data_IF_171145072483
#
_entry.id   IF_171145072483
#
_cell.length_a   1.000
_cell.length_b   1.000
_cell.length_c   1.000
_cell.angle_alpha   90.00
_cell.angle_beta   90.00
_cell.angle_gamma   90.00
#
_symmetry.space_group_name_H-M   'P 1'
#
loop_
_entity.id
_entity.type
_entity.pdbx_description
1 polymer ?
#
# COMPACT_ATOMS: atom_id res chain seq x y z
N UNK A 1 0.78 9.97 21.38
CA UNK A 1 -0.03 11.10 20.47
C UNK A 1 0.39 12.09 19.44
N UNK A 2 0.03 11.97 18.08
CA UNK A 2 0.39 13.10 17.48
C UNK A 2 0.10 14.29 17.68
N UNK A 3 0.66 15.46 17.97
CA UNK A 3 0.19 16.78 18.22
C UNK A 3 -1.19 17.24 17.48
N UNK A 4 -1.60 17.54 18.13
CA UNK A 4 -2.70 18.42 17.15
C UNK A 4 -2.55 19.80 16.87
N UNK A 5 -2.71 20.44 15.61
CA UNK A 5 -2.17 21.63 15.03
C UNK A 5 -3.01 22.89 14.49
N UNK A 6 -3.27 23.10 15.57
CA UNK A 6 -4.69 24.12 15.54
C UNK A 6 -4.67 24.83 14.83
N UNK A 7 -3.48 25.77 14.19
CA UNK A 7 -3.44 26.45 13.09
C UNK A 7 -3.56 26.32 11.73
N UNK A 8 -2.72 24.55 11.60
CA UNK A 8 -3.34 24.28 10.24
C UNK A 8 -4.97 24.01 9.89
N UNK A 9 -5.83 23.41 11.15
CA UNK A 9 -6.83 23.15 10.77
C UNK A 9 -7.60 24.03 10.58
N UNK A 10 -7.09 25.51 11.51
CA UNK A 10 -8.34 26.78 11.04
C UNK A 10 -7.89 27.27 9.45
N UNK A 11 -6.46 27.13 8.99
CA UNK A 11 -5.97 27.33 7.41
C UNK A 11 -6.87 26.48 6.50
N UNK A 12 -6.59 25.06 7.07
CA UNK A 12 -7.49 24.49 6.20
C UNK A 12 -9.08 24.32 6.06
N UNK A 13 -9.51 25.07 7.32
CA UNK A 13 -11.13 25.07 6.98
C UNK A 13 -11.56 26.34 6.57
N UNK A 14 -10.71 27.70 6.61
CA UNK A 14 -10.73 28.83 6.07
C UNK A 14 -10.78 28.70 4.55
N UNK A 15 -9.54 27.70 4.16
CA UNK A 15 -9.45 27.75 2.93
C UNK A 15 -10.94 27.08 2.03
N UNK A 16 -11.07 25.84 3.11
CA UNK A 16 -12.24 25.49 2.11
C UNK A 16 -13.53 26.37 2.31
N UNK A 17 -13.97 26.73 2.87
CA UNK A 17 -14.91 28.21 3.08
C UNK A 17 -14.34 29.11 2.26
N UNK A 18 -13.42 29.39 1.92
CA UNK A 18 -13.18 30.43 0.90
C UNK A 18 -13.30 29.69 -0.45
N UNK A 19 -12.83 28.44 -0.24
CA UNK A 19 -13.27 27.74 -2.62
C UNK A 19 -14.80 27.81 -2.76
N UNK A 20 -15.53 27.47 -1.22
CA UNK A 20 -16.87 27.54 -1.11
C UNK A 20 -17.66 28.49 -1.75
N UNK A 21 -16.64 30.02 -1.54
CA UNK A 21 -17.57 31.27 -1.62
C UNK A 21 -17.01 31.45 -3.19
N UNK A 22 -15.98 31.16 -3.56
CA UNK A 22 -15.05 31.25 -5.18
C UNK A 22 -15.99 30.35 -5.81
N UNK A 23 -16.29 29.13 -5.99
CA UNK A 23 -16.82 28.57 -6.58
C UNK A 23 -18.37 28.98 -6.84
N UNK A 24 -18.93 29.32 -6.07
CA UNK A 24 -20.64 29.61 -5.57
C UNK A 24 -20.72 31.04 -6.62
N UNK A 25 -19.79 31.35 -6.43
CA UNK A 25 -19.11 33.50 -7.49
C UNK A 25 -18.99 32.78 -8.52
N UNK A 26 -18.49 31.69 -9.17
CA UNK A 26 -18.17 31.32 -10.72
C UNK A 26 -19.18 30.49 -11.24
N UNK A 27 -20.04 30.70 -10.70
CA UNK A 27 -21.76 29.86 -11.46
C UNK A 27 -21.63 28.60 -11.18
N UNK A 28 -20.71 27.56 -10.02
CA UNK A 28 -21.26 26.37 -10.00
C UNK A 28 -22.46 26.10 -8.97
N UNK A 29 -22.96 24.97 -9.34
CA UNK A 29 -24.48 24.69 -8.30
C UNK A 29 -23.56 24.39 -6.65
N UNK A 30 -24.75 24.77 -5.83
CA UNK A 30 -24.59 24.85 -4.49
C UNK A 30 -23.96 22.75 -4.43
N UNK A 31 -24.46 22.22 -4.84
CA UNK A 31 -23.63 20.38 -3.96
C UNK A 31 -22.67 20.93 -4.90
N UNK A 32 -21.97 20.92 -6.05
CA UNK A 32 -20.47 21.22 -6.69
C UNK A 32 -19.64 21.33 -5.63
N UNK A 33 -20.01 23.02 -5.71
CA UNK A 33 -18.77 23.99 -4.68
C UNK A 33 -18.77 23.09 -3.09
N UNK A 34 -19.81 22.89 -2.50
CA UNK A 34 -19.58 22.44 -1.16
C UNK A 34 -19.37 21.05 -1.44
N UNK A 35 -19.53 20.30 -1.82
CA UNK A 35 -18.68 18.94 -2.46
C UNK A 35 -16.90 18.97 -2.69
N UNK A 36 -16.68 19.93 -3.34
CA UNK A 36 -15.24 20.52 -3.33
C UNK A 36 -14.65 21.20 -2.19
N UNK A 37 -15.56 22.01 -1.72
CA UNK A 37 -15.04 22.54 -0.76
C UNK A 37 -14.56 21.38 0.67
N UNK A 38 -15.67 20.64 1.05
CA UNK A 38 -15.60 19.24 1.96
C UNK A 38 -14.67 18.81 1.68
N UNK A 39 -13.76 17.94 0.13
CA UNK A 39 -12.87 17.79 -0.09
C UNK A 39 -11.62 18.05 0.16
N UNK A 40 -11.14 19.55 -0.19
CA UNK A 40 -10.22 20.37 -0.34
C UNK A 40 -10.01 20.77 1.40
N UNK A 41 -10.76 20.80 2.16
CA UNK A 41 -10.91 20.24 4.10
C UNK A 41 -10.00 19.47 4.27
N UNK A 42 -10.96 18.31 3.57
CA UNK A 42 -10.14 16.63 4.15
C UNK A 42 -8.91 16.07 3.33
N UNK A 43 -8.70 17.04 2.41
CA UNK A 43 -7.04 16.66 1.55
C UNK A 43 -5.89 17.45 2.12
N UNK A 44 -6.61 18.67 2.94
CA UNK A 44 -5.63 19.70 3.38
C UNK A 44 -5.44 19.69 4.96
N UNK A 45 -6.07 18.54 5.77
CA UNK A 45 -6.06 18.04 6.86
C UNK A 45 -5.20 16.72 6.58
N UNK A 46 -5.15 15.86 5.43
CA UNK A 46 -4.28 14.20 5.61
C UNK A 46 -2.79 15.35 5.20
N UNK A 47 -3.02 16.11 3.70
CA UNK A 47 -1.34 17.00 3.53
C UNK A 47 -0.81 17.52 4.43
N UNK A 48 -1.84 18.03 5.62
CA UNK A 48 -0.73 19.01 6.55
C UNK A 48 -0.39 18.11 7.73
N UNK A 49 -1.16 16.54 8.05
CA UNK A 49 -1.23 15.98 9.13
C UNK A 49 -1.05 17.51 10.22
N UNK A 50 -2.44 17.79 10.24
CA UNK A 50 -2.78 18.57 11.09
C UNK A 50 -3.56 17.74 12.32
N UNK A 51 -4.08 16.87 12.11
CA UNK A 51 -4.49 15.69 12.79
C UNK A 51 -4.32 13.95 12.77
N UNK A 52 -4.38 13.08 13.68
CA UNK A 52 -4.03 12.03 12.94
C UNK A 52 -5.16 11.28 11.64
N UNK A 53 -4.08 10.55 11.03
CA UNK A 53 -5.42 10.56 9.46
C UNK A 53 -6.19 9.80 9.25
N UNK A 54 -6.76 9.44 10.74
CA UNK A 54 -8.03 8.57 10.61
C UNK A 54 -8.68 9.38 11.17
N UNK A 55 -8.87 11.09 11.62
CA UNK A 55 -9.43 11.69 12.05
C UNK A 55 -10.04 11.93 10.60
N UNK A 56 -9.59 13.27 9.88
CA UNK A 56 -10.49 14.23 8.90
C UNK A 56 -10.91 12.29 7.79
N UNK A 57 -10.84 11.47 7.74
CA UNK A 57 -11.55 10.67 7.17
C UNK A 57 -13.10 9.89 7.61
N UNK A 58 -13.21 10.64 8.70
CA UNK A 58 -14.56 10.50 9.45
C UNK A 58 -15.23 11.64 8.72
N UNK A 59 -14.95 12.59 8.60
CA UNK A 59 -15.53 13.91 7.68
C UNK A 59 -16.51 13.51 6.55
N UNK A 60 -15.97 13.14 5.86
CA UNK A 60 -17.02 12.49 5.05
C UNK A 60 -18.17 11.46 5.72
N UNK A 61 -18.22 10.93 6.32
CA UNK A 61 -19.64 10.60 6.56
C UNK A 61 -20.29 11.27 7.34
N UNK A 62 -20.27 12.06 8.06
CA UNK A 62 -21.31 13.46 8.30
C UNK A 62 -21.74 14.88 7.53
N UNK A 63 -20.53 15.20 6.67
CA UNK A 63 -20.43 16.56 5.92
C UNK A 63 -21.35 16.06 4.67
N UNK A 64 -21.07 15.32 3.88
CA UNK A 64 -21.58 14.91 2.49
C UNK A 64 -23.73 14.82 3.11
N UNK A 65 -23.59 13.92 4.29
CA UNK A 65 -25.19 13.53 4.05
C UNK A 65 -25.96 15.25 4.87
N UNK A 66 -25.27 15.84 5.80
CA UNK A 66 -25.39 17.33 5.88
C UNK A 66 -25.49 18.26 5.07
N UNK A 67 -24.67 18.09 4.34
CA UNK A 67 -24.61 18.82 3.07
C UNK A 67 -25.88 18.54 2.02
N UNK A 68 -26.54 17.03 2.14
CA UNK A 68 -27.13 17.07 1.14
C UNK A 68 -27.12 15.96 -0.12
N UNK A 69 -25.60 16.18 -0.24
CA UNK A 69 -25.43 15.48 -1.44
C UNK A 69 -24.89 13.67 -1.53
N UNK A 70 -25.17 13.23 -0.48
CA UNK A 70 -25.41 11.78 -0.76
C UNK A 70 -26.32 11.54 0.52
N UNK A 71 -26.74 10.46 0.70
CA UNK A 71 -27.69 9.68 1.69
C UNK A 71 -26.76 9.32 3.09
N UNK A 72 -27.30 9.13 4.08
CA UNK A 72 -26.25 8.59 5.33
C UNK A 72 -26.13 7.15 4.86
N UNK A 73 -27.23 6.50 3.94
CA UNK A 73 -27.27 4.85 3.82
C UNK A 73 -25.82 5.30 2.85
N UNK A 74 -26.04 5.70 1.66
CA UNK A 74 -24.41 5.65 0.85
C UNK A 74 -23.36 5.89 1.37
N UNK A 75 -23.26 6.89 2.40
CA UNK A 75 -22.32 7.45 3.39
C UNK A 75 -21.40 6.01 3.70
N UNK A 76 -22.51 5.12 4.82
CA UNK A 76 -22.25 4.29 5.55
C UNK A 76 -21.98 2.95 4.54
N UNK A 77 -22.47 2.90 3.75
CA UNK A 77 -22.31 1.37 2.46
C UNK A 77 -20.55 1.51 2.10
N UNK A 78 -19.85 2.83 2.56
CA UNK A 78 -18.47 3.22 2.03
C UNK A 78 -17.14 2.11 3.05
N UNK A 79 -18.00 2.20 4.49
CA UNK A 79 -17.17 1.32 5.36
C UNK A 79 -17.69 -0.18 5.33
N UNK A 80 -18.80 -0.68 4.78
CA UNK A 80 -19.02 -1.64 4.58
C UNK A 80 -18.80 -2.01 3.37
N UNK A 81 -17.91 -1.61 2.48
CA UNK A 81 -17.34 -1.96 0.68
C UNK A 81 -16.54 -3.12 1.16
N UNK A 82 -16.75 -4.12 0.55
CA UNK A 82 -16.04 -5.45 0.51
C UNK A 82 -14.79 -6.21 0.10
N UNK A 83 -14.10 -4.22 -0.11
CA UNK A 83 -12.53 -4.23 -0.33
C UNK A 83 -11.93 -4.05 1.15
N UNK A 84 -13.04 -2.77 1.87
CA UNK A 84 -12.54 -2.80 3.28
C UNK A 84 -12.32 -4.44 3.91
N UNK A 85 -12.91 -5.15 3.87
CA UNK A 85 -13.23 -6.12 4.08
C UNK A 85 -12.50 -7.58 4.29
N UNK A 86 -12.21 -7.18 2.70
CA UNK A 86 -10.84 -7.94 2.22
C UNK A 86 -9.38 -7.45 3.09
N UNK A 87 -9.62 -6.19 3.22
CA UNK A 87 -8.55 -5.53 3.94
C UNK A 87 -8.43 -5.88 5.69
N UNK A 88 -9.74 -5.79 6.13
CA UNK A 88 -9.51 -6.17 7.72
C UNK A 88 -9.29 -7.57 7.72
N UNK A 89 -9.58 -8.78 6.89
CA UNK A 89 -9.10 -9.97 6.73
C UNK A 89 -8.06 -10.27 6.60
N UNK A 90 -7.47 -9.67 5.76
CA UNK A 90 -5.76 -9.61 5.08
C UNK A 90 -5.00 -9.19 6.30
N UNK A 91 -5.30 -8.18 7.00
CA UNK A 91 -4.25 -7.80 7.99
C UNK A 91 -4.49 -8.73 9.32
N UNK A 92 -5.44 -9.20 9.33
CA UNK A 92 -5.88 -10.24 10.57
C UNK A 92 -4.77 -11.35 10.77
N UNK A 93 -4.93 -11.69 9.12
CA UNK A 93 -4.21 -12.92 8.54
C UNK A 93 -2.20 -12.47 9.01
N UNK A 94 -2.11 -11.38 8.14
CA UNK A 94 -0.80 -11.11 8.39
C UNK A 94 -0.78 -11.05 9.92
N UNK A 95 -0.87 -10.76 10.45
CA UNK A 95 -0.50 -10.87 12.68
C UNK A 95 -0.69 -12.12 12.65
N UNK A 96 -1.60 -13.12 12.05
CA UNK A 96 -1.15 -14.58 12.25
C UNK A 96 0.20 -15.20 12.28
N UNK A 97 1.04 -14.73 10.65
CA UNK A 97 2.33 -14.85 10.36
C UNK A 97 3.35 -13.96 11.55
N UNK A 98 2.79 -12.73 12.22
CA UNK A 98 3.67 -12.21 12.99
C UNK A 98 3.51 -12.98 14.11
N UNK A 99 2.36 -13.15 14.99
CA UNK A 99 2.24 -13.77 16.05
C UNK A 99 3.33 -15.61 16.50
N UNK A 100 2.90 -16.11 15.03
CA UNK A 100 4.14 -17.14 15.18
C UNK A 100 5.76 -16.86 15.38
N UNK A 101 5.78 -16.15 14.59
CA UNK A 101 7.39 -15.65 14.32
C UNK A 101 7.98 -16.47 12.97
N UNK A 102 6.92 -16.95 11.72
CA UNK A 102 7.59 -17.73 10.90
C UNK A 102 8.36 -16.57 9.55
N UNK A 103 7.58 -15.52 9.36
CA UNK A 103 8.12 -14.63 8.75
C UNK A 103 9.99 -14.27 8.71
N UNK A 104 10.30 -14.58 10.14
CA UNK A 104 11.56 -14.36 10.67
C UNK A 104 12.34 -15.57 10.22
N UNK A 105 11.64 -16.87 10.01
CA UNK A 105 12.47 -18.07 9.87
C UNK A 105 12.30 -18.06 7.91
N UNK A 106 11.49 -17.90 7.51
CA UNK A 106 11.17 -17.50 5.71
C UNK A 106 12.21 -16.12 5.23
N UNK A 107 12.06 -15.08 6.00
CA UNK A 107 13.46 -14.17 5.57
C UNK A 107 15.19 -15.03 5.45
N UNK A 108 15.51 -15.78 6.71
CA UNK A 108 16.57 -15.60 6.39
C UNK A 108 16.69 -17.75 5.41
N UNK A 109 15.58 -18.36 5.25
CA UNK A 109 15.25 -19.37 4.42
C UNK A 109 15.71 -18.53 2.79
N UNK A 110 15.21 -17.12 2.69
CA UNK A 110 14.72 -16.76 0.73
C UNK A 110 16.51 -16.17 0.92
N UNK A 111 16.96 -15.50 1.98
CA UNK A 111 18.49 -14.78 2.01
C UNK A 111 19.48 -15.53 1.48
N UNK A 112 19.51 -17.00 2.26
CA UNK A 112 20.04 -18.39 1.99
C UNK A 112 20.33 -18.64 0.69
N UNK A 113 18.67 -18.64 0.10
CA UNK A 113 18.14 -18.85 -1.29
C UNK A 113 19.13 -18.21 -2.67
N UNK A 114 19.11 -17.11 -2.22
CA UNK A 114 19.76 -15.97 -3.12
C UNK A 114 21.49 -16.50 -2.71
N UNK A 115 22.13 -16.60 -1.88
CA UNK A 115 23.56 -16.39 -1.61
C UNK A 115 24.23 -15.26 -1.13
N UNK A 116 24.29 -15.62 -0.16
CA UNK A 116 25.27 -14.79 0.70
C UNK A 116 26.88 -14.35 0.15
N UNK A 117 27.27 -15.39 -0.39
CA UNK A 117 28.90 -15.45 -1.01
C UNK A 117 29.74 -14.28 -1.34
N UNK A 118 28.60 -13.04 -1.92
CA UNK A 118 29.26 -11.63 -2.26
C UNK A 118 28.25 -11.06 -1.67
N UNK A 119 28.57 -9.64 -1.62
CA UNK A 119 28.21 -8.32 -1.06
C UNK A 119 26.83 -8.41 -1.81
N UNK A 120 26.74 -8.19 -3.48
CA UNK A 120 25.79 -8.30 -4.08
C UNK A 120 24.44 -8.79 -4.33
N UNK A 121 25.11 -10.42 -4.31
CA UNK A 121 23.80 -11.40 -3.93
C UNK A 121 23.14 -10.82 -2.37
N UNK A 122 24.06 -10.73 -1.59
CA UNK A 122 23.25 -10.55 -0.27
C UNK A 122 22.19 -9.51 -0.28
N UNK A 123 22.71 -8.33 -0.44
CA UNK A 123 21.94 -7.21 -1.24
C UNK A 123 20.72 -7.93 -2.00
N UNK A 124 20.95 -8.74 -3.02
CA UNK A 124 20.09 -8.95 -3.84
C UNK A 124 18.54 -9.65 -3.00
N UNK A 125 19.56 -10.70 -1.97
CA UNK A 125 18.91 -11.56 -1.06
C UNK A 125 17.50 -10.84 -0.03
N UNK A 126 18.08 -9.79 0.41
CA UNK A 126 17.62 -8.95 1.33
C UNK A 126 16.55 -8.30 0.26
N UNK A 127 16.76 -7.89 -0.88
CA UNK A 127 15.66 -7.40 -1.63
C UNK A 127 14.75 -8.27 -1.68
N UNK A 128 15.04 -9.05 -1.96
CA UNK A 128 13.92 -10.38 -3.04
C UNK A 128 13.18 -10.37 -1.64
N UNK A 129 13.77 -10.85 -0.66
CA UNK A 129 12.83 -11.32 0.36
C UNK A 129 12.68 -10.33 0.73
N UNK A 130 12.57 -9.19 0.83
CA UNK A 130 11.87 -8.01 1.63
C UNK A 130 10.46 -7.40 0.32
N UNK A 131 10.68 -8.22 -0.70
CA UNK A 131 9.36 -7.71 -1.69
C UNK A 131 8.81 -8.94 -1.46
N UNK A 132 9.12 -10.04 -0.96
CA UNK A 132 8.33 -11.07 -1.67
C UNK A 132 7.42 -10.88 0.17
N UNK A 133 8.00 -10.61 1.15
CA UNK A 133 7.05 -10.91 2.10
C UNK A 133 6.22 -9.96 2.66
N UNK A 134 6.92 -8.73 1.90
CA UNK A 134 5.98 -7.04 1.86
C UNK A 134 4.70 -7.49 0.66
N UNK A 135 4.58 -8.37 0.29
CA UNK A 135 3.41 -8.82 -0.41
C UNK A 135 2.46 -8.84 0.26
N UNK A 136 2.39 -9.74 1.17
CA UNK A 136 1.51 -10.44 2.25
C UNK A 136 0.92 -10.17 3.58
N UNK A 137 2.39 -9.29 4.16
CA UNK A 137 3.01 -8.76 5.45
C UNK A 137 3.00 -7.30 5.28
N UNK A 138 2.82 -6.40 6.27
CA UNK A 138 3.16 -4.65 5.75
C UNK A 138 4.54 -4.64 5.47
N UNK A 139 4.37 -3.24 4.83
CA UNK A 139 5.97 -3.30 4.38
C UNK A 139 6.63 -2.63 5.88
N UNK A 140 6.17 -2.21 6.86
CA UNK A 140 6.53 -1.82 8.10
C UNK A 140 7.41 -3.03 8.89
N UNK A 141 6.29 -3.90 8.92
CA UNK A 141 6.57 -5.12 9.95
C UNK A 141 7.90 -6.17 8.92
N UNK A 142 7.77 -6.10 7.91
CA UNK A 142 8.80 -6.71 7.47
C UNK A 142 10.21 -5.95 7.14
N UNK A 143 9.98 -4.30 6.87
CA UNK A 143 11.45 -4.03 7.70
C UNK A 143 12.03 -3.74 8.90
N UNK A 144 11.02 -3.61 10.06
CA UNK A 144 11.57 -3.92 11.45
C UNK A 144 11.90 -5.48 11.60
N UNK A 145 11.31 -6.33 10.87
CA UNK A 145 12.43 -7.85 11.10
C UNK A 145 13.76 -7.89 10.61
N UNK A 146 13.36 -7.27 9.07
CA UNK A 146 14.99 -7.72 8.69
C UNK A 146 15.99 -6.18 9.05
N UNK A 147 15.97 -5.71 9.69
CA UNK A 147 16.81 -4.46 10.15
C UNK A 147 17.80 -5.25 11.13
N UNK A 148 17.38 -6.07 12.61
CA UNK A 148 18.32 -6.29 12.89
C UNK A 148 19.28 -7.45 12.19
N UNK A 149 18.68 -8.24 11.47
CA UNK A 149 19.38 -9.00 10.78
C UNK A 149 20.63 -8.26 9.69
N UNK A 150 20.03 -7.17 9.07
CA UNK A 150 21.02 -6.19 8.31
C UNK A 150 22.07 -5.74 9.22
N UNK A 151 21.69 -5.20 10.40
CA UNK A 151 22.82 -4.63 11.08
C UNK A 151 23.65 -5.52 11.76
N UNK A 152 23.27 -6.66 12.15
CA UNK A 152 24.47 -7.41 12.37
C UNK A 152 25.39 -7.67 11.08
N UNK A 153 25.20 -7.74 10.31
CA UNK A 153 26.07 -8.44 9.20
C UNK A 153 26.97 -6.90 8.49
N UNK A 154 25.41 -6.12 8.37
CA UNK A 154 26.66 -4.92 8.87
C UNK A 154 28.04 -4.67 9.21
N UNK A 155 27.38 -4.71 10.10
CA UNK A 155 28.56 -4.32 11.18
C UNK A 155 29.92 -5.30 11.50
N UNK A 156 29.42 -6.40 10.75
CA UNK A 156 30.50 -7.72 10.92
C UNK A 156 31.40 -7.20 9.86
N UNK A 157 30.73 -6.68 8.67
CA UNK A 157 31.88 -6.39 7.72
C UNK A 157 32.00 -5.60 7.76
N UNK A 158 31.93 -4.70 8.05
CA UNK A 158 32.87 -3.28 8.61
C UNK A 158 32.40 -2.08 7.06
N UNK A 159 31.97 -2.25 6.27
CA UNK A 159 31.59 -1.80 5.37
C UNK A 159 30.58 -0.83 5.03
N UNK A 160 30.59 0.54 5.07
CA UNK A 160 29.98 1.64 5.10
C UNK A 160 28.71 1.29 3.68
N UNK A 161 29.44 0.81 2.54
CA UNK A 161 28.75 1.31 1.10
C UNK A 161 27.98 -0.27 1.06
N UNK A 162 28.25 -1.33 1.64
CA UNK A 162 27.16 -2.19 2.28
C UNK A 162 25.98 -1.95 3.23
N UNK A 163 26.38 -1.22 4.10
CA UNK A 163 25.59 -0.69 5.10
C UNK A 163 24.15 -0.27 4.22
N UNK A 164 24.49 1.05 3.35
CA UNK A 164 23.69 1.66 2.44
C UNK A 164 22.87 0.86 1.58
N UNK A 165 23.78 -0.06 1.02
CA UNK A 165 23.18 -0.68 -0.09
C UNK A 165 21.68 -1.65 0.27
N UNK A 166 22.20 -2.27 1.57
CA UNK A 166 21.42 -2.94 2.27
C UNK A 166 20.28 -2.58 2.93
N UNK A 167 20.43 -1.99 3.79
CA UNK A 167 19.01 -0.85 4.27
C UNK A 167 18.26 0.06 3.38
N UNK A 168 19.07 0.47 2.26
CA UNK A 168 17.98 0.84 1.05
C UNK A 168 17.41 0.36 0.29
N UNK A 169 17.60 -0.99 0.14
CA UNK A 169 17.58 -1.94 -0.41
C UNK A 169 15.71 -2.61 0.17
N UNK A 170 16.54 -2.98 1.43
CA UNK A 170 15.51 -3.62 2.03
C UNK A 170 14.17 -2.75 1.99
N UNK A 171 14.26 -1.31 2.64
CA UNK A 171 13.06 0.07 2.79
C UNK A 171 12.52 -0.30 0.77
N UNK A 172 13.42 0.20 -0.19
CA UNK A 172 12.76 -0.10 -1.40
C UNK A 172 12.07 -0.83 -1.86
N UNK A 173 12.34 -2.22 -1.84
CA UNK A 173 11.93 -3.81 -1.94
C UNK A 173 10.62 -3.78 -1.44
N UNK A 174 10.83 -3.73 -0.06
CA UNK A 174 9.46 -3.14 0.58
C UNK A 174 7.83 -2.64 -0.20
N UNK A 175 8.88 -1.37 -0.37
CA UNK A 175 7.95 -0.87 -1.00
C UNK A 175 6.92 -0.87 -2.40
N UNK A 176 8.25 -1.69 -3.36
CA UNK A 176 8.08 -2.12 -4.51
C UNK A 176 7.16 -3.37 -4.18
N UNK A 177 7.83 -4.21 -3.36
CA UNK A 177 7.24 -5.69 -3.30
C UNK A 177 5.72 -5.85 -2.86
N UNK A 178 5.28 -5.08 -2.00
CA UNK A 178 3.86 -4.33 -1.77
C UNK A 178 3.23 -3.97 -3.00
N UNK A 179 3.80 -3.60 -4.09
CA UNK A 179 2.84 -3.53 -5.20
C UNK A 179 2.15 -4.94 -6.08
N UNK A 180 3.13 -5.81 -5.98
CA UNK A 180 2.95 -7.37 -6.72
C UNK A 180 1.58 -8.05 -6.03
N UNK A 181 0.64 -7.85 -5.08
CA UNK A 181 -0.52 -8.23 -4.41
C UNK A 181 -1.73 -6.89 -4.23
N UNK A 182 -2.87 -7.10 -3.95
CA UNK A 182 -3.48 -6.33 -3.84
C UNK A 182 -3.14 -5.66 -2.38
N UNK A 183 -3.47 -6.59 -1.91
CA UNK A 183 -2.84 -6.61 0.25
C UNK A 183 -1.49 -5.81 0.31
N UNK A 184 -0.83 -5.79 0.08
CA UNK A 184 0.52 -5.44 -0.11
C UNK A 184 1.05 -4.28 0.67
N UNK A 185 0.08 -3.15 -0.32
CA UNK A 185 0.53 -2.01 0.12
C UNK A 185 -1.09 -1.06 -0.35
N UNK A 186 -1.78 -0.02 0.39
CA UNK A 186 -2.82 0.59 0.83
C UNK A 186 -3.16 1.30 -0.37
N UNK A 187 -2.53 2.07 -1.02
CA UNK A 187 -2.80 2.64 -2.54
C UNK A 187 -3.24 1.32 -3.68
N UNK A 188 -2.86 0.07 -3.83
CA UNK A 188 -3.70 -0.73 -5.03
C UNK A 188 -5.05 -1.13 -4.60
N UNK A 189 -5.42 -1.36 -3.21
CA UNK A 189 -6.72 -0.96 -2.69
C UNK A 189 -8.00 0.33 -3.02
N UNK A 190 -7.10 1.09 -2.42
CA UNK A 190 -7.85 2.46 -3.09
C UNK A 190 -8.06 1.72 -4.43
N UNK A 191 -7.17 2.37 -5.51
CA UNK A 191 -7.85 1.88 -6.61
C UNK A 191 -8.59 1.13 -6.78
N UNK A 192 -8.52 -0.11 -6.36
CA UNK A 192 -9.60 -1.02 -6.85
C UNK A 192 -10.79 -0.95 -6.50
N UNK A 193 -10.97 -0.07 -5.79
CA UNK A 193 -12.37 0.60 -4.98
C UNK A 193 -13.10 1.20 -5.84
N UNK A 194 -12.24 2.42 -6.23
CA UNK A 194 -12.58 3.63 -6.83
C UNK A 194 -12.54 3.20 -8.23
N UNK A 195 -11.89 1.95 -8.86
CA UNK A 195 -12.14 1.61 -9.83
C UNK A 195 -13.60 0.55 -10.26
N UNK A 196 -13.81 -0.23 -9.29
CA UNK A 196 -15.09 -0.65 -9.33
C UNK A 196 -16.72 0.05 -9.14
N UNK A 197 -16.34 1.64 -8.35
CA UNK A 197 -17.29 1.87 -8.24
C UNK A 197 -17.36 3.22 -9.62
N UNK A 198 -16.81 3.46 -10.12
CA UNK A 198 -16.59 4.14 -11.53
C UNK A 198 -17.04 3.33 -12.75
N UNK A 199 -16.84 2.16 -13.06
CA UNK A 199 -16.69 1.14 -13.71
C UNK A 199 -17.67 0.19 -13.79
N UNK A 200 -18.14 -0.46 -12.82
CA UNK A 200 -18.91 -1.58 -12.02
C UNK A 200 -18.18 -3.39 -12.28
N UNK A 201 -16.84 -2.84 -12.79
CA UNK A 201 -15.90 -4.23 -12.86
C UNK A 201 -15.01 -4.31 -11.66
N UNK A 202 -14.75 -5.51 -10.78
CA UNK A 202 -14.34 -5.68 -10.02
C UNK A 202 -12.95 -6.34 -10.58
N UNK A 203 -11.64 -5.89 -9.99
CA UNK A 203 -10.56 -6.75 -10.43
C UNK A 203 -10.05 -7.75 -9.62
N UNK A 204 -9.77 -8.74 -9.53
CA UNK A 204 -9.76 -10.20 -8.74
C UNK A 204 -8.51 -9.56 -8.25
N UNK A 205 -8.30 -10.58 -7.13
CA UNK A 205 -6.61 -10.74 -6.96
C UNK A 205 -6.12 -11.11 -7.93
N UNK A 206 -6.21 -12.04 -8.90
CA UNK A 206 -4.73 -12.79 -9.72
C UNK A 206 -5.10 -11.80 -10.81
N UNK A 207 -6.02 -10.81 -10.96
CA UNK A 207 -6.04 -10.27 -12.42
C UNK A 207 -5.30 -8.67 -11.86
N UNK A 208 -4.90 -8.30 -10.47
CA UNK A 208 -3.93 -7.68 -10.32
C UNK A 208 -2.63 -8.13 -10.50
N UNK A 209 -2.24 -9.39 -10.20
CA UNK A 209 -0.73 -10.14 -9.89
C UNK A 209 -0.37 -9.99 -11.44
N UNK A 210 -1.20 -10.42 -12.21
CA UNK A 210 -0.90 -10.02 -13.75
C UNK A 210 0.10 -9.23 -13.94
N UNK A 211 -0.26 -7.86 -13.42
CA UNK A 211 0.76 -7.31 -13.60
C UNK A 211 1.52 -6.32 -12.22
N UNK A 212 1.04 -6.43 -10.87
CA UNK A 212 1.92 -6.26 -10.22
C UNK A 212 3.14 -6.92 -9.88
N UNK A 213 2.91 -8.51 -10.30
CA UNK A 213 4.13 -9.21 -10.40
C UNK A 213 5.41 -8.78 -11.34
N UNK A 214 4.95 -8.55 -12.64
CA UNK A 214 6.03 -8.35 -13.47
C UNK A 214 6.52 -6.95 -13.34
N UNK A 215 5.89 -5.96 -12.93
CA UNK A 215 6.71 -4.91 -12.68
C UNK A 215 7.61 -5.04 -11.27
N UNK A 216 7.24 -6.25 -10.31
CA UNK A 216 7.83 -6.04 -9.66
C UNK A 216 9.39 -6.98 -9.64
N UNK A 217 9.41 -7.70 -10.83
CA UNK A 217 10.66 -9.17 -11.39
C UNK A 217 10.79 -8.01 -11.98
N UNK A 218 10.51 -7.04 -12.52
CA UNK A 218 11.36 -6.20 -13.53
C UNK A 218 12.21 -5.12 -12.18
N UNK A 219 11.60 -4.89 -11.84
CA UNK A 219 12.00 -3.51 -10.93
C UNK A 219 12.86 -3.98 -10.27
N UNK A 220 13.05 -4.80 -9.41
CA UNK A 220 13.67 -5.60 -8.20
C UNK A 220 15.34 -5.49 -8.75
N UNK A 221 15.36 -6.05 -9.73
CA UNK A 221 16.65 -6.60 -10.43
C UNK A 221 17.61 -5.13 -10.96
N UNK A 222 16.54 -4.22 -11.53
CA UNK A 222 17.20 -3.13 -11.97
C UNK A 222 17.63 -2.09 -10.70
N UNK A 223 16.53 -2.16 -9.35
CA UNK A 223 17.13 -1.46 -8.52
C UNK A 223 18.29 -2.00 -7.49
N UNK A 224 18.35 -3.30 -7.99
CA UNK A 224 19.76 -4.20 -7.23
C UNK A 224 20.94 -3.99 -7.84
N UNK A 225 20.80 -3.73 -9.25
CA UNK A 225 22.38 -3.56 -10.25
C UNK A 225 22.14 -2.12 -10.19
N UNK A 226 21.26 -0.92 -9.69
CA UNK A 226 22.17 0.36 -9.51
C UNK A 226 22.22 0.62 -7.57
N UNK A 227 21.52 -0.12 -6.97
CA UNK A 227 22.30 0.18 -5.47
C UNK A 227 23.56 -0.79 -5.08
N UNK A 228 23.72 -2.05 -6.22
CA UNK A 228 25.17 -2.39 -5.53
C UNK A 228 26.37 -2.47 -6.71
N UNK A 229 25.83 -1.15 -7.27
CA UNK A 229 27.12 -0.87 -8.40
C UNK A 229 28.44 -0.56 -8.17
N UNK A 230 28.46 -0.17 -6.58
CA UNK A 230 29.80 0.36 -6.24
C UNK A 230 30.54 -0.48 -5.04
N UNK A 231 29.56 -2.50 -4.85
CA UNK A 231 30.35 -3.30 -3.97
C UNK A 231 31.06 -3.94 -4.68
N UNK A 232 31.77 -3.76 -5.63
CA UNK A 232 33.16 -5.22 -5.64
C UNK A 232 34.45 -5.06 -4.43
N UNK A 233 34.20 -6.55 -4.55
CA UNK A 233 35.55 -6.89 -3.65
C UNK A 233 35.09 -6.24 -1.84
N UNK A 234 33.54 -6.27 -1.22
CA UNK A 234 33.21 -6.04 -0.25
C UNK A 234 32.84 -7.53 0.24
N UNK A 235 33.39 -7.73 1.85
CA UNK A 235 33.22 -8.63 2.32
C UNK A 235 31.56 -8.73 2.91
N UNK A 236 30.73 -9.91 3.07
CA UNK A 236 29.74 -10.31 3.89
C UNK A 236 30.17 -10.34 5.23
N UNK A 237 28.92 -10.42 6.07
CA UNK A 237 28.96 -11.44 7.54
C UNK A 237 28.41 -12.55 7.40
N UNK A 238 28.29 -13.66 8.24
CA UNK A 238 27.47 -14.87 8.46
C UNK A 238 26.02 -14.49 8.58
N UNK A 239 25.15 -15.15 8.09
CA UNK A 239 23.96 -15.07 8.43
C UNK A 239 23.66 -15.82 9.63
N UNK A 240 22.23 -15.59 10.38
CA UNK A 240 22.07 -15.97 11.90
C UNK A 240 21.58 -17.78 11.34
N UNK A 241 21.73 -18.66 12.08
CA UNK A 241 21.38 -20.03 12.68
C UNK A 241 19.53 -19.54 12.64
N UNK A 242 19.15 -20.44 12.49
CA UNK A 242 16.98 -20.65 13.11
C UNK A 242 17.13 -22.03 12.79
N UNK A 243 16.70 -22.01 14.11
CA UNK A 243 16.41 -23.34 15.03
C UNK A 243 15.26 -24.19 14.04
N UNK A 244 14.97 -25.61 15.04
CA UNK A 244 13.88 -25.82 14.43
C UNK A 244 12.60 -25.33 14.55
N UNK A 245 11.83 -26.17 12.94
CA UNK A 245 10.48 -25.74 12.80
C UNK A 245 9.50 -25.87 14.21
N UNK A 246 8.66 -24.63 14.79
CA UNK A 246 7.65 -25.07 15.43
C UNK A 246 6.50 -25.77 14.80
N UNK A 247 5.66 -26.15 15.66
CA UNK A 247 3.76 -26.37 15.58
C UNK A 247 3.15 -25.25 14.49
N UNK A 248 3.31 -24.15 15.66
CA UNK A 248 2.53 -22.71 15.31
C UNK A 248 2.99 -22.28 14.02
N UNK A 249 4.36 -22.11 13.90
CA UNK A 249 4.98 -22.06 12.15
C UNK A 249 4.07 -22.65 10.94
N UNK A 250 4.51 -23.99 11.45
CA UNK A 250 4.07 -24.80 10.21
C UNK A 250 2.75 -24.82 9.58
N UNK A 251 2.06 -24.84 11.07
CA UNK A 251 0.22 -24.39 10.73
C UNK A 251 -0.28 -23.07 10.33
N UNK A 252 0.33 -22.03 10.69
CA UNK A 252 -0.15 -21.25 10.19
C UNK A 252 0.33 -21.05 8.98
N UNK A 253 1.36 -21.34 8.37
CA UNK A 253 1.85 -20.97 6.84
C UNK A 253 1.41 -21.86 6.24
N UNK A 254 0.77 -23.29 6.23
CA UNK A 254 -0.18 -24.10 5.92
C UNK A 254 -1.76 -23.33 5.33
N UNK A 255 -2.30 -23.00 6.80
CA UNK A 255 -3.28 -22.05 6.81
C UNK A 255 -3.47 -21.27 5.40
N UNK A 256 -2.57 -20.23 5.84
CA UNK A 256 -2.23 -19.24 5.07
C UNK A 256 -1.85 -19.18 4.04
N UNK A 257 -1.35 -20.43 3.16
CA UNK A 257 -0.47 -20.87 2.07
C UNK A 257 -2.29 -20.92 1.11
N UNK A 258 -2.79 -22.33 2.02
CA UNK A 258 -4.05 -22.36 1.49
C UNK A 258 -4.97 -21.18 1.38
N UNK A 259 -5.38 -20.29 2.21
CA UNK A 259 -6.08 -18.37 1.79
C UNK A 259 -5.59 -18.06 0.19
N UNK A 260 -3.97 -18.05 0.23
CA UNK A 260 -3.42 -17.20 -0.52
C UNK A 260 -4.01 -17.99 -2.15
N UNK A 261 -4.01 -19.74 -2.23
CA UNK A 261 -3.70 -20.22 -3.34
C UNK A 261 -5.75 -19.78 -3.29
N UNK A 262 -6.39 -19.77 -2.28
CA UNK A 262 -7.93 -19.93 -2.37
C UNK A 262 -8.32 -18.24 -3.41
N UNK A 263 -7.29 -17.23 -3.21
CA UNK A 263 -7.44 -15.88 -3.78
C UNK A 263 -6.63 -16.31 -4.98
N UNK A 264 -5.51 -16.69 -5.42
CA UNK A 264 -5.01 -16.55 -6.63
C UNK A 264 -5.97 -17.38 -7.20
N UNK A 265 -6.51 -18.71 -7.23
CA UNK A 265 -6.98 -19.20 -8.19
C UNK A 265 -8.63 -19.18 -8.06
N UNK A 266 -9.29 -18.07 -7.37
CA UNK A 266 -10.81 -17.90 -7.42
C UNK A 266 -11.56 -17.79 -8.23
N UNK A 267 -10.92 -17.33 -9.69
CA UNK A 267 -11.74 -17.20 -10.84
C UNK A 267 -12.37 -18.50 -11.48
N UNK A 268 -11.15 -19.33 -11.08
CA UNK A 268 -11.11 -20.62 -11.52
C UNK A 268 -11.70 -21.87 -10.97
N UNK A 269 -12.01 -21.92 -9.32
CA UNK A 269 -12.73 -22.79 -8.59
C UNK A 269 -14.21 -22.15 -8.90
N UNK A 270 -14.15 -20.93 -8.20
CA UNK A 270 -15.37 -20.50 -8.16
C UNK A 270 -16.62 -20.55 -9.50
N UNK A 271 -15.91 -20.44 -10.88
CA UNK A 271 -16.79 -21.00 -11.74
C UNK A 271 -16.52 -22.19 -11.75
N UNK A 272 -16.14 -23.34 -11.54
CA UNK A 272 -16.13 -24.97 -11.43
C UNK A 272 -17.10 -25.02 -11.00
N UNK A 273 -17.08 -24.43 -9.47
CA UNK A 273 -18.19 -25.23 -8.69
C UNK A 273 -19.52 -24.17 -8.73
N UNK A 274 -19.36 -23.27 -9.24
CA UNK A 274 -20.92 -22.35 -10.26
C UNK A 274 -21.18 -21.36 -8.38
N UNK A 275 -20.05 -21.31 -8.11
CA UNK A 275 -19.96 -19.85 -7.04
C UNK A 275 -19.65 -18.75 -6.88
N UNK A 276 -20.09 -18.15 -7.72
CA UNK A 276 -19.78 -16.80 -8.41
C UNK A 276 -19.72 -15.62 -7.35
N UNK A 277 -20.83 -15.79 -6.10
CA UNK A 277 -21.22 -15.25 -5.39
C UNK A 277 -20.00 -14.98 -4.74
N UNK A 278 -18.89 -15.64 -4.31
CA UNK A 278 -17.64 -16.05 -3.79
C UNK A 278 -16.77 -14.81 -3.97
N UNK A 279 -16.57 -13.42 -3.20
CA UNK A 279 -15.21 -12.66 -3.32
C UNK A 279 -14.13 -13.02 -2.59
N UNK A 280 -13.28 -12.04 -2.86
CA UNK A 280 -12.06 -12.13 -2.26
C UNK A 280 -11.81 -11.56 -0.99
N UNK A 281 -12.47 -10.69 -0.18
CA UNK A 281 -13.24 -10.64 1.00
C UNK A 281 -13.50 -11.81 1.42
N UNK A 282 -14.95 -12.39 1.10
CA UNK A 282 -15.43 -13.87 2.18
C UNK A 282 -14.48 -15.09 2.42
N UNK A 283 -13.37 -15.11 1.08
CA UNK A 283 -11.73 -15.61 1.37
C UNK A 283 -11.38 -15.51 2.47
N UNK A 284 -10.85 -14.32 2.74
CA UNK A 284 -9.86 -13.48 3.82
C UNK A 284 -10.84 -13.69 5.09
N UNK A 285 -12.41 -13.40 5.15
CA UNK A 285 -12.90 -13.57 6.69
C UNK A 285 -13.05 -15.17 6.89
N UNK A 286 -13.42 -16.20 5.75
CA UNK A 286 -13.18 -17.37 6.10
C UNK A 286 -11.80 -17.71 6.57
N UNK A 287 -10.61 -17.61 6.28
CA UNK A 287 -9.39 -17.25 6.86
C UNK A 287 -8.71 -17.17 7.68
N UNK A 288 -9.56 -15.98 8.55
CA UNK A 288 -8.78 -15.38 9.69
C UNK A 288 -10.32 -16.24 10.75
N UNK A 289 -11.47 -16.60 10.76
CA UNK A 289 -11.90 -17.69 11.88
C UNK A 289 -11.20 -19.14 11.48
N UNK A 290 -10.88 -19.41 10.37
CA UNK A 290 -9.97 -20.57 10.41
C UNK A 290 -8.70 -20.44 11.04
N UNK A 291 -7.61 -19.46 11.52
CA UNK A 291 -6.58 -19.23 12.29
C UNK A 291 -7.24 -18.95 13.75
N UNK A 292 -8.14 -18.81 13.82
CA UNK A 292 -8.83 -18.99 15.36
C UNK A 292 -9.07 -19.86 16.03
N UNK A 293 -10.05 -20.66 15.24
CA UNK A 293 -10.35 -22.09 15.63
C UNK A 293 -9.38 -23.06 15.59
N UNK A 294 -7.97 -23.01 14.96
CA UNK A 294 -7.07 -24.07 14.58
C UNK A 294 -6.09 -23.88 15.69
N UNK A 295 -5.74 -24.77 16.80
CA UNK A 295 -4.73 -25.13 17.89
C UNK A 295 -3.22 -24.55 17.02
N UNK A 296 -2.38 -24.01 17.85
CA UNK A 296 -1.13 -23.61 17.69
C UNK A 296 -0.08 -24.95 17.73
N UNK A 297 -0.45 -25.83 18.47
CA UNK A 297 -0.06 -26.51 19.26
C UNK A 297 0.97 -26.44 20.37
N UNK A 298 0.73 -25.61 20.91
CA UNK A 298 2.00 -25.11 21.87
C UNK A 298 0.87 -24.52 23.02
N UNK A 299 1.27 -24.48 24.31
CA UNK A 299 0.51 -23.97 25.42
C UNK A 299 1.10 -22.74 25.69
N UNK A 300 -0.03 -21.77 26.05
CA UNK A 300 0.17 -20.43 26.63
C UNK A 300 -0.35 -20.68 28.35
N UNK A 301 1.20 -19.69 28.79
CA UNK A 301 1.07 -19.64 30.07
C UNK A 301 0.18 -18.38 30.32
N UNK A 302 -0.59 -18.45 30.99
CA UNK A 302 -1.76 -17.13 31.61
C UNK A 302 -1.35 -17.35 33.01
N UNK A 303 -1.92 -16.13 33.58
CA UNK A 303 -1.95 -15.70 34.96
C UNK A 303 -2.95 -16.66 35.66
N UNK A 304 -3.73 -17.24 34.78
CA UNK A 304 -4.91 -18.32 35.16
C UNK A 304 -4.65 -19.63 35.03
N UNK A 305 -3.40 -20.15 34.71
CA UNK A 305 -2.63 -21.51 34.15
C UNK A 305 -2.39 -21.46 32.65
N UNK A 306 -1.94 -22.61 32.26
CA UNK A 306 -1.92 -22.63 30.98
C UNK A 306 -3.14 -23.10 30.36
N UNK A 307 -3.09 -22.20 28.97
CA UNK A 307 -4.26 -22.93 27.72
C UNK A 307 -3.57 -23.48 26.64
N UNK A 308 -4.81 -24.00 26.09
CA UNK A 308 -4.13 -24.20 24.74
C UNK A 308 -3.88 -22.74 23.44
N UNK A 309 -3.06 -22.81 22.83
CA UNK A 309 -2.98 -21.43 21.94
C UNK A 309 -3.47 -22.15 20.77
N UNK A 310 -4.23 -20.97 19.97
CA UNK A 310 -4.76 -20.85 18.80
C UNK A 310 -3.94 -20.13 17.66
N UNK A 311 -3.78 -20.31 16.62
CA UNK A 311 -2.91 -19.58 15.53
C UNK A 311 -2.85 -18.06 15.41
N UNK A 312 -4.19 -17.52 15.41
CA UNK A 312 -4.93 -16.28 15.99
C UNK A 312 -5.74 -16.27 16.82
N UNK A 313 -5.34 -15.34 17.75
CA UNK A 313 -6.48 -14.91 19.19
C UNK A 313 -6.85 -13.20 18.62
N UNK A 314 -8.17 -13.15 19.31
CA UNK A 314 -8.54 -11.89 19.63
C UNK A 314 -7.95 -10.79 19.50
N UNK A 315 -7.05 -11.10 20.89
CA UNK A 315 -5.96 -10.14 21.17
C UNK A 315 -4.64 -9.08 20.35
N UNK A 316 -4.79 -10.51 19.62
CA UNK A 316 -3.79 -10.32 18.23
C UNK A 316 -4.40 -9.68 16.82
N UNK A 317 -5.62 -10.18 16.80
CA UNK A 317 -6.28 -10.09 15.37
C UNK A 317 -6.97 -8.31 15.97
N UNK A 318 -7.15 -7.83 16.70
CA UNK A 318 -7.63 -6.60 17.08
C UNK A 318 -6.71 -5.31 16.73
N UNK A 319 -5.02 -5.78 17.00
CA UNK A 319 -4.30 -5.23 16.53
C UNK A 319 -3.99 -4.86 15.30
N UNK A 320 -4.38 -4.81 14.12
CA UNK A 320 -4.83 -4.24 12.90
C UNK A 320 -5.01 -3.01 12.69
N UNK A 321 -4.28 -1.95 11.65
CA UNK A 321 -4.41 -0.88 11.62
C UNK A 321 -6.10 -0.09 11.29
N UNK A 322 -6.65 -0.10 12.25
CA UNK A 322 -8.12 0.68 11.79
C UNK A 322 -8.12 1.94 11.93
N UNK A 323 -6.86 2.71 12.03
CA UNK A 323 -6.54 4.08 11.05
C UNK A 323 -6.93 4.21 9.63
N UNK A 324 -6.06 2.90 8.94
CA UNK A 324 -6.28 2.84 7.71
C UNK A 324 -7.93 2.24 7.11
N UNK A 325 -8.28 1.62 7.75
CA UNK A 325 -9.44 0.79 6.91
C UNK A 325 -10.30 2.41 7.19
N UNK A 326 -10.45 3.26 7.86
CA UNK A 326 -11.46 4.11 8.38
C UNK A 326 -10.64 5.42 6.90
N UNK A 327 -9.54 5.38 7.06
CA UNK A 327 -9.07 6.60 5.77
C UNK A 327 -9.84 6.11 4.24
N UNK A 328 -9.37 4.42 4.06
CA UNK A 328 -10.23 4.12 2.92
C UNK A 328 -11.41 4.42 2.73
N UNK A 329 -12.37 4.00 3.82
CA UNK A 329 -13.77 4.16 3.17
C UNK A 329 -14.18 5.59 3.57
N UNK A 330 -12.86 6.43 3.84
CA UNK A 330 -13.26 8.05 3.86
C UNK A 330 -13.17 8.70 2.65
N UNK A 331 -12.30 8.28 1.68
CA UNK A 331 -11.90 7.51 0.55
C UNK A 331 -12.90 7.19 -0.58
N UNK A 332 -13.81 6.44 -0.53
CA UNK A 332 -14.63 5.60 -1.12
C UNK A 332 -16.23 7.06 -0.61
N UNK A 333 -16.25 7.47 0.41
CA UNK A 333 -17.12 8.22 0.48
C UNK A 333 -16.93 9.21 -0.30
N UNK A 334 -15.67 10.26 -0.32
CA UNK A 334 -15.13 11.03 -1.32
C UNK A 334 -15.53 10.74 -2.59
N UNK A 335 -15.20 9.99 -3.56
CA UNK A 335 -15.48 9.28 -4.93
C UNK A 335 -17.13 9.35 -5.03
N UNK A 336 -18.29 8.31 -3.83
CA UNK A 336 -19.48 9.09 -3.94
C UNK A 336 -20.21 10.02 -4.13
N UNK A 337 -19.38 11.21 -3.24
CA UNK A 337 -20.00 12.48 -3.49
C UNK A 337 -19.65 13.29 -4.52
N UNK A 338 -18.01 12.36 -4.99
CA UNK A 338 -17.87 13.32 -6.54
C UNK A 338 -18.32 12.68 -7.59
N UNK A 339 -19.08 11.52 -7.60
CA UNK A 339 -20.17 11.09 -8.75
C UNK A 339 -21.55 11.98 -8.37
N UNK A 340 -22.17 11.89 -7.13
CA UNK A 340 -23.16 12.62 -7.07
C UNK A 340 -23.36 13.72 -7.17
N UNK A 341 -22.49 14.59 -6.89
CA UNK A 341 -22.62 15.89 -7.06
C UNK A 341 -22.14 15.98 -8.76
N UNK A 342 -21.66 15.61 -9.31
CA UNK A 342 -21.25 15.65 -10.92
C UNK A 342 -19.77 16.76 -10.60
N UNK A 343 -19.18 16.87 -9.74
CA UNK A 343 -17.82 17.43 -10.05
C UNK A 343 -16.85 16.68 -10.46
N UNK A 344 -16.58 15.05 -10.67
CA UNK A 344 -16.29 13.88 -11.66
C UNK A 344 -16.35 14.73 -12.94
N UNK A 345 -17.30 14.56 -13.75
CA UNK A 345 -17.56 15.24 -14.99
C UNK A 345 -17.24 16.90 -15.20
N UNK A 346 -17.06 17.80 -13.95
CA UNK A 346 -15.96 18.79 -14.74
C UNK A 346 -14.91 18.82 -14.04
N UNK A 347 -14.25 17.62 -13.40
CA UNK A 347 -13.05 17.58 -13.15
C UNK A 347 -12.99 16.85 -14.58
N UNK A 348 -13.01 16.20 -15.39
CA UNK A 348 -12.62 15.65 -16.75
C UNK A 348 -12.50 16.50 -17.74
N UNK A 349 -13.28 17.55 -17.56
CA UNK A 349 -13.40 18.19 -18.74
C UNK A 349 -12.21 19.18 -18.57
N UNK A 350 -11.65 19.57 -17.11
CA UNK A 350 -11.15 20.43 -17.45
C UNK A 350 -9.53 19.61 -17.94
N UNK A 351 -9.39 18.86 -17.75
CA UNK A 351 -8.47 17.24 -17.78
C UNK A 351 -8.35 17.41 -19.42
N UNK A 352 -9.49 17.00 -20.46
CA UNK A 352 -9.52 17.10 -21.85
C UNK A 352 -8.17 17.47 -23.05
N UNK A 353 -7.29 18.55 -22.14
CA UNK A 353 -6.23 19.19 -23.12
C UNK A 353 -5.25 18.13 -22.60
N UNK A 354 -5.22 16.69 -21.67
CA UNK A 354 -4.33 15.75 -21.95
C UNK A 354 -3.83 15.02 -22.86
N UNK A 355 -5.32 15.36 -24.09
CA UNK A 355 -5.67 13.54 -24.48
C UNK A 355 -3.97 14.38 -26.01
N UNK A 356 -3.71 15.30 -25.95
CA UNK A 356 -3.15 15.87 -27.38
C UNK A 356 -1.60 15.06 -27.38
N UNK A 357 -1.23 14.36 -25.53
CA UNK A 357 -0.13 13.54 -24.93
C UNK A 357 -0.77 12.60 -25.71
N UNK A 358 0.79 11.18 -26.47
CA UNK A 358 0.72 10.11 -26.35
C UNK A 358 1.06 9.41 -25.48
N UNK A 359 0.01 8.35 -24.99
CA UNK A 359 -0.13 7.72 -23.87
C UNK A 359 0.94 7.10 -23.09
N UNK A 360 2.37 7.02 -23.90
CA UNK A 360 3.37 6.32 -23.05
C UNK A 360 3.50 7.53 -22.24
N UNK A 361 3.86 9.16 -22.87
CA UNK A 361 3.87 9.81 -22.21
C UNK A 361 3.44 10.55 -20.86
N UNK A 362 1.71 10.20 -21.54
CA UNK A 362 1.10 10.94 -20.13
C UNK A 362 1.19 9.95 -19.00
N UNK A 363 1.19 8.78 -19.38
CA UNK A 363 1.57 7.78 -18.26
C UNK A 363 2.79 7.69 -17.38
N UNK A 364 3.49 8.21 -18.40
CA UNK A 364 4.92 8.07 -17.28
C UNK A 364 4.96 9.93 -16.81
N UNK A 365 4.66 10.26 -17.61
CA UNK A 365 4.81 11.69 -17.01
C UNK A 365 3.77 11.77 -15.66
N UNK A 366 2.84 10.97 -15.78
CA UNK A 366 1.57 11.01 -14.24
C UNK A 366 2.38 9.98 -12.85
N UNK A 367 3.53 8.78 -13.62
CA UNK A 367 4.03 8.25 -12.70
C UNK A 367 5.25 8.95 -11.92
N UNK A 368 5.70 9.83 -12.81
CA UNK A 368 6.95 10.96 -11.89
C UNK A 368 6.24 11.76 -11.09
N UNK A 369 4.70 12.27 -11.54
CA UNK A 369 4.30 13.46 -10.69
C UNK A 369 3.69 12.42 -9.45
N UNK A 370 3.47 11.58 -9.65
CA UNK A 370 2.67 11.20 -8.20
C UNK A 370 3.67 10.94 -7.60
N UNK A 371 4.95 9.85 -8.07
CA UNK A 371 6.20 9.71 -7.27
C UNK A 371 6.47 10.74 -6.36
N UNK A 372 6.62 11.41 -7.14
CA UNK A 372 7.70 12.98 -6.55
C UNK A 372 6.50 13.76 -4.99
N UNK A 373 5.37 13.56 -5.44
CA UNK A 373 4.18 14.56 -4.64
C UNK A 373 4.16 13.28 -3.58
N UNK A 374 3.92 12.06 -3.50
CA UNK A 374 4.20 10.97 -2.13
C UNK A 374 5.67 11.63 -1.82
N UNK A 375 6.39 11.75 -2.19
CA UNK A 375 8.09 11.92 -1.28
C UNK A 375 7.46 12.74 0.23
N UNK A 376 6.42 13.79 -0.35
CA UNK A 376 6.16 14.77 0.97
C UNK A 376 4.33 14.73 1.31
N UNK A 377 4.27 13.76 0.92
CA UNK A 377 3.15 13.28 0.95
C UNK A 377 2.36 11.66 1.35
N UNK A 378 1.97 11.27 2.38
CA UNK A 378 1.64 10.35 2.75
C UNK A 378 0.80 9.61 1.37
N UNK A 379 1.38 8.68 1.36
CA UNK A 379 0.92 7.41 0.26
C UNK A 379 -0.61 6.94 -0.14
N UNK A 380 -0.99 6.85 1.29
CA UNK A 380 -2.56 6.87 0.92
C UNK A 380 -3.39 7.77 1.01
N UNK A 381 -3.20 9.11 1.18
CA UNK A 381 -3.97 9.90 1.13
C UNK A 381 -3.61 10.92 -0.31
N UNK A 382 -2.41 10.64 -0.74
CA UNK A 382 -2.01 11.10 -2.53
C UNK A 382 -3.53 9.73 -3.63
N UNK A 383 -2.98 8.84 -3.19
CA UNK A 383 -3.55 7.36 -3.52
C UNK A 383 -5.33 7.92 -3.29
N UNK A 384 -5.94 8.45 -2.48
CA UNK A 384 -7.24 8.54 -1.91
C UNK A 384 -7.58 10.00 -2.95
N UNK A 385 -7.13 10.87 -2.82
CA UNK A 385 -7.23 11.85 -3.27
C UNK A 385 -7.27 11.67 -5.19
N UNK A 386 -6.38 11.44 -5.87
CA UNK A 386 -5.88 11.02 -7.13
C UNK A 386 -7.17 10.36 -7.92
N UNK A 387 -7.26 9.12 -7.29
CA UNK A 387 -8.43 8.03 -8.32
C UNK A 387 -9.52 8.29 -8.69
N UNK A 388 -10.26 9.20 -7.60
CA UNK A 388 -11.58 9.84 -8.16
C UNK A 388 -11.36 10.70 -9.39
N UNK A 389 -10.09 11.44 -9.02
CA UNK A 389 -9.50 12.93 -10.28
C UNK A 389 -9.78 11.58 -12.19
N UNK A 390 -8.60 10.95 -11.23
CA UNK A 390 -7.93 10.06 -12.38
C UNK A 390 -8.96 9.07 -13.54
N UNK A 391 -9.96 8.73 -12.14
CA UNK A 391 -11.32 7.88 -12.92
C UNK A 391 -12.37 9.24 -14.16
N UNK A 392 -12.09 9.81 -13.44
CA UNK A 392 -12.81 11.03 -14.25
C UNK A 392 -12.25 11.78 -15.64
N UNK A 393 -10.77 12.06 -15.71
CA UNK A 393 -9.91 12.21 -16.41
C UNK A 393 -9.68 11.30 -17.47
N UNK A 394 -9.81 10.00 -16.90
CA UNK A 394 -9.71 8.75 -18.33
C UNK A 394 -10.81 8.86 -18.65
N UNK A 395 -12.17 8.48 -18.07
CA UNK A 395 -13.69 8.74 -19.05
C UNK A 395 -13.58 10.36 -19.54
N UNK A 396 -13.11 11.02 -19.71
CA UNK A 396 -13.26 12.06 -19.94
C UNK A 396 -12.41 12.23 -21.74
N UNK A 397 -11.59 11.63 -21.84
CA UNK A 397 -10.32 11.43 -22.80
C UNK A 397 -10.46 10.33 -23.39
N UNK A 398 -11.49 9.77 -23.11
CA UNK A 398 -11.69 8.21 -23.92
C UNK A 398 -10.76 7.00 -23.72
N UNK A 399 -10.40 7.01 -22.56
CA UNK A 399 -9.52 6.07 -22.12
C UNK A 399 -9.90 5.11 -21.02
N UNK A 400 -9.17 3.59 -21.16
CA UNK A 400 -10.10 2.88 -19.79
C UNK A 400 -9.54 3.59 -18.40
N UNK A 401 -10.25 3.94 -17.43
CA UNK A 401 -9.56 4.33 -16.41
C UNK A 401 -8.74 3.70 -15.57
N UNK A 402 -8.67 2.29 -15.73
CA UNK A 402 -7.51 1.76 -15.64
C UNK A 402 -6.41 1.99 -16.08
N UNK A 403 -5.97 2.06 -16.63
CA UNK A 403 -4.50 2.58 -17.63
C UNK A 403 -3.85 4.37 -16.99
N UNK A 404 -4.83 4.82 -16.44
CA UNK A 404 -3.81 6.42 -16.02
C UNK A 404 -4.50 5.62 -13.76
N UNK A 405 -5.17 5.16 -13.46
CA UNK A 405 -5.47 4.74 -12.41
C UNK A 405 -4.64 3.82 -11.37
N UNK A 406 -4.22 2.85 -12.10
CA UNK A 406 -3.31 1.56 -11.97
C UNK A 406 -1.94 1.79 -11.91
N UNK A 407 -1.15 2.98 -12.98
CA UNK A 407 0.23 3.40 -12.40
C UNK A 407 0.22 4.44 -11.80
N UNK A 408 -0.93 5.12 -11.41
CA UNK A 408 -0.96 6.20 -10.36
C UNK A 408 -0.76 5.52 -8.93
N UNK A 409 -1.51 4.82 -9.10
CA UNK A 409 -1.32 3.89 -7.39
C UNK A 409 -0.42 3.15 -7.17
N UNK A 410 -0.06 2.55 -8.23
CA UNK A 410 1.65 1.84 -8.23
C UNK A 410 2.45 2.60 -7.79
N UNK A 411 2.47 3.68 -8.50
CA UNK A 411 3.69 5.00 -8.03
C UNK A 411 3.27 5.75 -6.88
N UNK A 412 2.25 5.74 -6.10
CA UNK A 412 2.10 6.47 -5.02
C UNK A 412 2.88 5.28 -3.81
N UNK A 413 3.00 4.43 -4.15
CA UNK A 413 3.92 3.59 -3.36
C UNK A 413 5.16 3.27 -3.56
N UNK A 414 5.71 4.09 -4.45
CA UNK A 414 7.00 4.07 -4.69
C UNK A 414 7.66 5.66 -4.53
N UNK A 415 8.22 5.60 -2.71
CA UNK A 415 8.98 6.96 -2.39
C UNK A 415 9.81 6.42 -1.85
N UNK A 416 11.34 7.23 -2.71
CA UNK A 416 12.44 6.54 -2.57
C UNK A 416 13.97 7.44 -1.90
N UNK A 417 12.73 8.75 -2.24
CA UNK A 417 14.09 9.64 -1.64
C UNK A 417 14.15 10.26 -0.02
N UNK A 418 12.75 10.45 0.59
CA UNK A 418 12.78 11.12 1.75
C UNK A 418 12.67 9.88 2.97
N UNK A 419 13.21 10.50 3.92
CA UNK A 419 12.75 9.57 5.31
C UNK A 419 11.76 9.77 5.96
N UNK A 420 11.30 10.46 5.55
CA UNK A 420 9.07 10.98 5.83
C UNK A 420 8.50 10.34 5.17
N UNK A 421 8.69 10.19 3.69
CA UNK A 421 7.96 9.86 2.79
C UNK A 421 6.89 7.90 2.80
N UNK A 422 7.45 7.62 4.08
CA UNK A 422 7.22 6.25 4.19
C UNK A 422 7.97 5.97 5.92
N UNK A 423 6.96 5.19 6.14
CA UNK A 423 7.59 4.49 7.40
C UNK A 423 8.84 3.72 7.36
N UNK A 424 9.19 2.90 6.43
CA UNK A 424 10.05 1.85 5.45
C UNK A 424 10.99 3.03 6.15
N UNK A 425 11.27 3.74 5.09
CA UNK A 425 12.47 4.92 4.75
C UNK A 425 12.96 5.48 6.20
N UNK A 426 12.11 5.78 7.33
CA UNK A 426 12.02 6.62 8.39
C UNK A 426 12.34 5.28 9.17
N UNK A 427 12.23 3.65 9.08
CA UNK A 427 12.91 2.72 9.99
C UNK A 427 14.27 2.39 9.55
N UNK A 428 14.36 2.74 8.44
CA UNK A 428 16.16 1.80 8.15
C UNK A 428 17.06 3.84 8.68
N UNK A 429 16.03 4.98 7.55
CA UNK A 429 17.37 5.97 8.65
C UNK A 429 17.51 6.02 10.01
N UNK A 430 16.48 5.51 11.00
CA UNK A 430 16.83 5.47 11.90
C UNK A 430 17.73 4.30 12.74
N UNK A 431 18.47 4.00 12.16
CA UNK A 431 19.66 3.54 11.99
C UNK A 431 20.34 4.05 12.41
N UNK A 432 20.71 5.02 11.78
CA UNK A 432 21.79 6.28 11.94
C UNK A 432 22.90 5.63 10.95
N UNK A 433 22.67 4.73 10.24
CA UNK A 433 23.97 4.51 8.79
C UNK A 433 23.85 4.92 7.65
N UNK A 434 22.52 5.89 7.63
CA UNK A 434 21.73 6.66 6.17
C UNK A 434 22.08 7.83 6.34
N UNK A 435 22.40 8.64 4.99
CA UNK A 435 22.04 10.10 5.62
C UNK A 435 20.80 10.28 4.43
N UNK A 436 20.52 11.69 4.73
CA UNK A 436 18.99 11.99 3.62
C UNK A 436 19.94 12.21 2.40
N UNK A 437 20.82 12.79 2.55
CA UNK A 437 21.75 13.41 0.95
C UNK A 437 21.88 11.81 0.10
N UNK A 438 22.15 10.78 0.77
CA UNK A 438 22.42 9.25 0.17
C UNK A 438 21.09 8.87 0.11
N UNK A 439 19.81 8.95 0.61
CA UNK A 439 18.96 8.75 0.27
C UNK A 439 18.24 9.34 -1.15
N UNK A 440 17.96 10.61 -0.93
CA UNK A 440 17.62 11.44 -2.21
C UNK A 440 18.32 11.12 -3.24
N UNK A 441 19.68 11.07 -3.33
CA UNK A 441 20.71 10.46 -4.23
C UNK A 441 20.37 9.34 -4.94
N UNK A 442 20.17 8.20 -3.99
CA UNK A 442 19.84 7.24 -5.08
C UNK A 442 18.23 6.89 -4.91
N UNK A 443 17.77 7.53 -4.38
CA UNK A 443 15.86 7.49 -4.68
C UNK A 443 15.58 8.56 -5.65
N UNK A 444 15.48 9.32 -6.17
CA UNK A 444 15.90 10.02 -7.34
C UNK A 444 15.77 9.31 -8.84
N UNK A 445 17.21 8.81 -8.74
CA UNK A 445 17.54 7.45 -10.32
C UNK A 445 16.31 6.53 -10.09
N UNK A 446 16.04 5.69 -8.65
CA UNK A 446 15.33 4.90 -8.82
C UNK A 446 13.68 4.69 -8.61
N UNK A 447 13.23 6.41 -8.28
CA UNK A 447 11.99 6.91 -8.42
C UNK A 447 12.21 7.07 -10.32
N UNK A 448 12.97 7.24 -10.99
CA UNK A 448 12.56 7.34 -12.49
C UNK A 448 12.61 6.02 -13.00
N UNK A 449 13.70 5.12 -12.76
CA UNK A 449 14.00 3.71 -13.05
C UNK A 449 11.96 3.02 -12.72
N UNK A 450 11.84 3.16 -11.89
CA UNK A 450 11.11 2.68 -11.30
C UNK A 450 9.53 3.07 -12.06
N UNK A 451 9.26 4.22 -12.55
CA UNK A 451 8.46 5.12 -12.90
C UNK A 451 8.43 4.30 -14.69
N UNK A 452 9.75 3.80 -15.09
CA UNK A 452 9.48 3.38 -16.64
C UNK A 452 9.08 1.94 -16.53
N UNK A 453 9.27 1.37 -15.36
CA UNK A 453 8.91 0.24 -15.27
C UNK A 453 7.74 -0.18 -15.06
N UNK A 454 7.19 0.85 -14.43
CA UNK A 454 5.75 0.78 -13.82
C UNK A 454 4.65 1.42 -15.25
N UNK A 455 5.09 2.47 -16.01
CA UNK A 455 4.67 2.96 -17.60
C UNK A 455 4.42 2.00 -18.51
N UNK A 456 5.98 0.99 -18.78
CA UNK A 456 5.82 0.05 -19.25
C UNK A 456 5.07 -1.35 -19.44
N UNK A 457 5.10 -1.50 -17.73
CA UNK A 457 4.15 -2.60 -17.14
C UNK A 457 2.71 -2.61 -17.40
N UNK A 458 2.29 -1.48 -16.83
CA UNK A 458 0.76 -1.33 -17.23
C UNK A 458 0.49 -1.30 -18.72
N UNK A 459 1.40 -0.64 -19.24
CA UNK A 459 0.37 -0.58 -20.83
C UNK A 459 0.88 -1.65 -21.72
N UNK A 460 2.08 -2.63 -21.30
CA UNK A 460 2.20 -3.84 -22.03
C UNK A 460 1.03 -5.66 -21.52
N UNK A 461 0.61 -4.73 -20.03
CA UNK A 461 -0.31 -5.80 -19.40
C UNK A 461 -1.98 -5.78 -19.86
N UNK A 462 -2.15 -4.55 -19.76
CA UNK A 462 -3.49 -3.63 -20.33
C UNK A 462 -3.69 -3.43 -21.46
N UNK A 463 -2.88 -3.34 -22.32
CA UNK A 463 -3.36 -2.68 -24.26
C UNK A 463 -3.09 -4.06 -24.92
#
# INVERSE_FOLDING_TARGET
>A
MEPVKPKLIIISLVSAVALYGVLLFSGLSHIMAISAAITVLVAMLWVTEALHIALPALIPFFAFPMAGVISYQEAASALGNHVILLLMGAFMLSKSLEKSGVHKRLAVYLIRLTGANSARRLVFGFMFTSAILSMWISNTATTLMLLPIALAIIHASNSPKLGVAVLLGIAYAASVGGVGTPIGTPPNIIFMSVYQQTTGTEISFINWMKTGVPIVLVALPLMALWLTRHLKGEKTGALPEVGPWRSAEARVLFVFSFVAMAWVFRPYWTAWFGMDFVGDSTIALAGVVLMCVIPNGERETTPSGSKQGYLLDWNTAQQIPWGMLLVFAGGICLAQAFTASGLSELLGQGLTGLAVLPLFLLVLVLCLSVSFVTEITSNTATATLLMPILASAAVAIDVDPLILMMPAAISASCAFMMPVATPVNAIVYSSGELTVKTMVREGVVLNIIVAFVVTGGVLLTRT
#
